data_IF_228504137493
#
_entry.id   IF_228504137493
#
_cell.length_a   1.000
_cell.length_b   1.000
_cell.length_c   1.000
_cell.angle_alpha   90.00
_cell.angle_beta   90.00
_cell.angle_gamma   90.00
#
_symmetry.space_group_name_H-M   'P 1'
#
loop_
_entity.id
_entity.type
_entity.pdbx_description
1 polymer ?
#
# COMPACT_ATOMS: atom_id res chain seq x y z
N UNK A 1 13.61 -6.43 15.77
CA UNK A 1 13.50 -5.42 15.90
C UNK A 1 14.31 -4.24 15.82
N UNK A 2 15.67 -3.96 16.91
CA UNK A 2 16.94 -3.19 16.97
C UNK A 2 17.52 -3.01 15.33
N UNK A 3 17.47 -4.59 14.54
CA UNK A 3 18.24 -4.73 13.48
C UNK A 3 17.52 -4.09 12.01
N UNK A 4 16.04 -3.57 12.20
CA UNK A 4 14.73 -2.97 11.72
C UNK A 4 15.59 -1.27 12.06
N UNK A 5 15.50 -1.03 12.88
CA UNK A 5 15.22 0.48 13.57
C UNK A 5 16.85 0.46 13.20
N UNK A 6 18.04 0.16 12.96
CA UNK A 6 19.38 0.21 12.59
C UNK A 6 19.33 0.58 10.91
N UNK A 7 18.69 -0.26 10.37
CA UNK A 7 18.58 -0.26 8.85
C UNK A 7 18.20 1.24 8.52
N UNK A 8 16.93 1.53 8.90
CA UNK A 8 15.97 2.10 8.58
C UNK A 8 16.72 3.71 8.79
N UNK A 9 16.75 4.19 10.17
CA UNK A 9 18.28 4.92 10.43
C UNK A 9 19.41 5.29 9.28
N UNK A 10 19.53 4.45 9.11
CA UNK A 10 20.73 4.51 7.90
C UNK A 10 20.45 4.95 6.47
N UNK A 11 18.87 4.43 5.94
CA UNK A 11 18.59 4.65 4.87
C UNK A 11 18.14 6.00 5.02
N UNK A 12 17.73 6.69 6.02
CA UNK A 12 17.40 7.96 6.56
C UNK A 12 18.08 8.92 6.17
N UNK A 13 19.41 8.65 6.66
CA UNK A 13 20.37 9.21 6.71
C UNK A 13 21.31 9.65 5.58
N UNK A 14 21.65 8.27 4.92
CA UNK A 14 21.46 8.34 3.19
C UNK A 14 21.35 8.91 2.45
N UNK A 15 19.62 8.99 2.37
CA UNK A 15 19.12 9.96 1.97
C UNK A 15 19.14 11.27 2.21
N UNK A 16 19.00 11.90 3.35
CA UNK A 16 19.27 13.42 3.75
C UNK A 16 20.66 13.88 3.08
N UNK A 17 21.84 13.35 3.25
CA UNK A 17 23.20 13.23 2.60
C UNK A 17 22.87 13.45 1.18
N UNK A 18 22.40 12.48 0.63
CA UNK A 18 21.74 12.78 -1.07
C UNK A 18 21.25 13.75 -1.37
N UNK A 19 20.03 14.09 -0.57
CA UNK A 19 19.00 15.54 -0.48
C UNK A 19 19.85 17.08 -0.38
N UNK A 20 21.39 16.60 0.53
CA UNK A 20 22.54 18.07 0.34
C UNK A 20 23.05 18.19 -0.51
N UNK A 21 23.42 16.98 -0.88
CA UNK A 21 24.42 17.01 -1.71
C UNK A 21 23.65 17.37 -3.34
N UNK A 22 22.60 17.20 -3.56
CA UNK A 22 21.48 17.42 -4.27
C UNK A 22 21.33 19.63 -4.28
N UNK A 23 21.20 19.60 -3.41
CA UNK A 23 20.62 20.64 -3.09
C UNK A 23 22.16 21.94 -3.15
N UNK A 24 23.43 21.32 -2.82
CA UNK A 24 24.36 22.20 -2.86
C UNK A 24 25.08 22.18 -4.33
N UNK A 25 24.72 21.22 -5.25
CA UNK A 25 25.10 21.29 -6.36
C UNK A 25 23.95 21.82 -7.25
N UNK A 26 22.95 22.38 -6.56
CA UNK A 26 21.76 23.23 -7.40
C UNK A 26 21.94 24.86 -7.09
N UNK A 27 22.47 25.30 -8.31
CA UNK A 27 22.55 26.62 -8.49
C UNK A 27 21.46 27.54 -9.07
N UNK A 28 20.87 28.28 -7.86
CA UNK A 28 19.69 28.96 -7.86
C UNK A 28 19.65 30.32 -8.77
N UNK A 29 20.81 30.62 -8.87
CA UNK A 29 21.51 32.28 -9.73
C UNK A 29 21.81 31.36 -11.23
N UNK A 30 21.94 30.78 -11.84
CA UNK A 30 22.32 29.59 -13.11
C UNK A 30 20.39 29.54 -13.58
N UNK A 31 19.66 29.30 -12.67
CA UNK A 31 18.08 29.42 -13.13
C UNK A 31 17.62 30.84 -13.11
N UNK A 32 17.48 31.51 -12.30
CA UNK A 32 16.89 33.13 -12.13
C UNK A 32 17.97 33.59 -13.58
N UNK A 33 18.88 33.46 -13.71
CA UNK A 33 19.89 34.05 -15.10
C UNK A 33 18.78 33.89 -16.74
N UNK A 34 19.42 32.42 -16.23
CA UNK A 34 18.06 31.42 -17.42
C UNK A 34 16.52 31.76 -17.86
N UNK A 35 15.62 32.52 -16.10
CA UNK A 35 14.76 32.99 -16.62
C UNK A 35 14.05 34.22 -17.24
N UNK A 36 15.39 35.19 -16.84
CA UNK A 36 15.75 36.59 -17.42
C UNK A 36 15.83 36.36 -18.60
N UNK A 37 16.58 35.55 -19.63
CA UNK A 37 17.08 35.65 -20.70
C UNK A 37 15.88 35.06 -21.71
N UNK A 38 15.26 33.94 -20.71
CA UNK A 38 13.79 33.67 -21.79
C UNK A 38 12.53 34.63 -21.70
N UNK A 39 12.45 35.27 -20.73
CA UNK A 39 11.13 36.56 -20.67
C UNK A 39 11.84 37.71 -20.34
N UNK A 40 12.66 38.32 -21.33
CA UNK A 40 12.68 39.85 -21.36
C UNK A 40 11.33 40.76 -20.89
N UNK A 41 11.83 41.59 -20.35
CA UNK A 41 10.93 42.49 -19.73
C UNK A 41 9.53 43.13 -19.72
N UNK A 42 9.23 42.37 -21.24
CA UNK A 42 8.10 43.14 -22.13
C UNK A 42 6.83 42.21 -21.95
N UNK A 43 7.00 40.95 -21.67
CA UNK A 43 5.47 40.10 -21.16
C UNK A 43 5.46 39.71 -19.98
N UNK A 44 3.78 40.35 -19.75
CA UNK A 44 3.43 40.64 -18.21
C UNK A 44 2.66 38.88 -17.71
N UNK A 45 3.18 37.91 -18.41
CA UNK A 45 2.66 36.93 -17.78
C UNK A 45 3.87 36.35 -16.76
N UNK A 46 3.22 35.81 -15.25
CA UNK A 46 3.92 35.12 -14.31
C UNK A 46 4.01 33.34 -14.78
N UNK A 47 5.09 32.81 -14.47
CA UNK A 47 5.31 31.74 -15.15
C UNK A 47 4.89 30.39 -14.16
N UNK A 48 3.83 29.79 -14.06
CA UNK A 48 2.80 29.03 -13.60
C UNK A 48 3.50 27.58 -13.45
N UNK A 49 4.01 27.06 -14.78
CA UNK A 49 4.78 25.52 -14.41
C UNK A 49 6.26 25.83 -15.36
N UNK A 50 6.91 24.48 -15.26
CA UNK A 50 7.86 24.02 -15.82
C UNK A 50 7.53 24.02 -17.29
N UNK A 51 6.42 23.22 -17.86
CA UNK A 51 5.71 22.96 -18.98
C UNK A 51 5.75 23.68 -19.66
N UNK A 52 5.47 25.02 -18.90
CA UNK A 52 5.19 26.64 -19.85
C UNK A 52 6.75 26.89 -20.64
N UNK A 53 8.19 26.26 -19.51
CA UNK A 53 9.15 26.88 -19.67
C UNK A 53 9.70 26.31 -20.85
N UNK A 54 9.25 25.00 -20.52
CA UNK A 54 9.43 24.16 -21.71
C UNK A 54 8.99 24.66 -22.96
N UNK A 55 7.36 24.53 -22.90
CA UNK A 55 7.12 25.53 -24.53
C UNK A 55 7.45 26.65 -24.88
N UNK A 56 7.86 27.82 -24.15
CA UNK A 56 8.73 29.09 -24.27
C UNK A 56 9.85 28.34 -25.04
N UNK A 57 10.60 27.56 -24.82
CA UNK A 57 11.82 27.52 -25.19
C UNK A 57 12.11 26.63 -26.63
N UNK A 58 10.65 25.58 -26.88
CA UNK A 58 10.74 25.18 -28.17
C UNK A 58 9.80 26.22 -28.99
N UNK A 59 9.20 27.17 -28.82
CA UNK A 59 8.79 28.66 -29.62
C UNK A 59 9.61 29.27 -29.77
N UNK A 60 10.60 29.52 -29.41
CA UNK A 60 11.63 30.73 -29.43
C UNK A 60 12.74 30.30 -30.63
N UNK A 61 12.73 31.06 -31.75
CA UNK A 61 14.38 31.05 -32.59
C UNK A 61 15.50 31.62 -31.82
N UNK A 62 16.29 30.24 -31.15
CA UNK A 62 17.44 30.56 -30.66
C UNK A 62 18.74 30.94 -31.45
N UNK A 63 18.40 31.01 -32.74
CA UNK A 63 19.56 30.82 -33.86
C UNK A 63 20.26 32.26 -34.20
N UNK A 64 19.36 33.26 -33.30
CA UNK A 64 19.98 34.73 -33.64
C UNK A 64 20.30 36.05 -32.73
N UNK A 65 19.94 34.96 -30.82
CA UNK A 65 20.64 36.87 -30.34
C UNK A 65 21.89 36.23 -30.00
N UNK A 66 22.50 37.33 -30.68
CA UNK A 66 24.16 37.24 -30.62
C UNK A 66 25.08 36.92 -29.66
N UNK A 67 26.23 36.49 -30.25
CA UNK A 67 27.38 36.11 -29.15
C UNK A 67 27.96 37.60 -28.06
N UNK A 68 27.25 37.44 -27.43
CA UNK A 68 27.50 38.15 -26.11
C UNK A 68 28.45 37.35 -25.59
N UNK A 69 29.82 37.33 -26.00
CA UNK A 69 30.82 36.86 -25.42
C UNK A 69 31.02 36.47 -24.13
N UNK A 70 31.07 35.21 -23.18
CA UNK A 70 30.72 35.16 -21.80
C UNK A 70 32.41 35.47 -21.31
N UNK A 71 32.77 35.98 -20.94
CA UNK A 71 33.82 36.62 -19.79
C UNK A 71 33.78 35.05 -19.09
N UNK A 72 35.44 34.63 -19.62
CA UNK A 72 35.87 33.62 -19.66
C UNK A 72 35.26 33.11 -18.46
N UNK A 73 35.28 31.25 -18.64
CA UNK A 73 35.20 30.66 -17.58
C UNK A 73 33.53 28.88 -17.99
N UNK A 74 33.79 28.87 -18.62
CA UNK A 74 33.51 27.17 -18.48
C UNK A 74 32.04 26.88 -18.74
N UNK A 75 31.88 26.04 -20.37
CA UNK A 75 31.26 24.88 -21.01
C UNK A 75 29.64 26.17 -20.97
N UNK A 76 29.59 26.89 -22.31
CA UNK A 76 28.08 27.09 -23.22
C UNK A 76 26.82 26.32 -22.96
N UNK A 77 26.40 26.19 -21.82
CA UNK A 77 25.30 25.67 -21.87
C UNK A 77 23.80 26.41 -21.97
N UNK A 78 23.48 25.46 -23.53
CA UNK A 78 22.20 26.84 -24.04
C UNK A 78 21.06 27.21 -23.45
N UNK A 79 20.56 28.08 -23.36
CA UNK A 79 19.09 28.11 -22.81
C UNK A 79 17.99 26.83 -22.48
N UNK A 80 18.14 26.03 -23.93
CA UNK A 80 17.50 25.03 -23.78
C UNK A 80 18.21 23.67 -23.04
N UNK A 81 19.27 23.38 -23.71
CA UNK A 81 20.17 22.54 -23.10
C UNK A 81 19.71 22.77 -21.44
N UNK A 82 19.91 23.66 -20.88
CA UNK A 82 19.98 23.74 -19.08
C UNK A 82 18.29 23.65 -19.12
N UNK A 83 16.93 23.66 -19.65
CA UNK A 83 15.66 23.48 -18.97
C UNK A 83 15.78 21.96 -19.45
N UNK A 84 15.90 21.47 -20.22
CA UNK A 84 16.33 19.79 -20.83
C UNK A 84 16.85 19.43 -19.01
N UNK A 85 17.82 19.99 -18.72
CA UNK A 85 18.58 19.47 -17.54
C UNK A 85 17.91 19.80 -16.41
N UNK A 86 17.25 20.78 -16.18
CA UNK A 86 16.44 20.98 -15.30
C UNK A 86 14.89 20.27 -15.12
N UNK A 87 14.67 19.88 -16.10
CA UNK A 87 13.42 18.17 -16.20
C UNK A 87 14.25 17.37 -16.15
N UNK A 88 15.17 16.90 -16.34
CA UNK A 88 15.83 15.82 -16.05
C UNK A 88 15.99 15.37 -14.35
N UNK A 89 16.16 16.90 -13.99
CA UNK A 89 17.03 16.70 -12.73
C UNK A 89 15.39 16.87 -11.66
N UNK A 90 14.78 17.24 -11.95
CA UNK A 90 13.00 17.17 -11.61
C UNK A 90 12.70 15.76 -11.98
N UNK A 91 12.81 15.18 -12.97
CA UNK A 91 12.76 13.45 -13.02
C UNK A 91 13.38 12.78 -11.67
N UNK A 92 14.84 12.94 -11.42
CA UNK A 92 15.85 12.24 -10.68
C UNK A 92 15.13 12.82 -9.29
N UNK A 93 14.96 14.10 -9.10
CA UNK A 93 14.15 14.10 -7.62
C UNK A 93 12.91 13.12 -7.27
N UNK A 94 12.16 12.74 -8.14
CA UNK A 94 10.93 12.23 -8.58
C UNK A 94 11.61 10.72 -7.85
N UNK A 95 12.63 10.26 -8.82
CA UNK A 95 13.31 9.03 -8.40
C UNK A 95 13.38 8.94 -6.77
N UNK A 96 14.06 9.58 -6.68
CA UNK A 96 14.75 10.10 -5.35
C UNK A 96 13.85 9.54 -4.25
N UNK A 97 12.39 10.50 -4.08
CA UNK A 97 11.06 10.29 -3.37
C UNK A 97 10.51 8.92 -3.80
N UNK A 98 10.73 8.55 -4.66
CA UNK A 98 10.09 7.05 -4.61
C UNK A 98 11.19 6.12 -4.22
N UNK A 99 12.21 6.08 -3.98
CA UNK A 99 13.59 5.42 -3.43
C UNK A 99 12.92 5.62 -2.30
N UNK A 100 12.97 6.69 -1.53
CA UNK A 100 12.55 6.89 -0.04
C UNK A 100 11.08 6.60 0.33
N UNK A 101 10.11 6.41 -0.79
CA UNK A 101 8.76 5.70 0.04
C UNK A 101 9.00 4.27 -0.11
N UNK A 102 9.48 3.71 -1.10
CA UNK A 102 9.82 2.20 -0.93
C UNK A 102 10.77 1.54 -0.08
N UNK A 103 11.95 2.64 0.46
CA UNK A 103 12.76 2.31 1.55
C UNK A 103 12.59 2.26 2.89
N UNK A 104 11.77 3.44 3.28
CA UNK A 104 11.52 4.50 4.38
C UNK A 104 10.05 4.17 4.61
N UNK A 105 9.39 4.70 4.07
CA UNK A 105 7.87 4.69 4.04
C UNK A 105 7.25 3.92 4.29
N UNK A 106 7.07 2.52 3.40
CA UNK A 106 6.44 1.44 3.12
C UNK A 106 6.79 0.96 4.30
N UNK A 107 7.98 0.59 5.11
CA UNK A 107 8.11 -0.33 6.00
C UNK A 107 8.29 0.24 7.07
N UNK A 108 8.50 1.82 7.40
CA UNK A 108 6.99 2.44 8.40
C UNK A 108 5.73 2.16 8.75
N UNK A 109 5.03 2.11 7.12
CA UNK A 109 3.51 1.81 7.37
C UNK A 109 3.21 0.39 7.73
N UNK A 110 4.13 -0.56 7.75
CA UNK A 110 3.80 -2.36 7.80
C UNK A 110 4.16 -2.28 9.40
N UNK A 111 4.91 -1.53 10.06
CA UNK A 111 4.87 -1.76 11.62
C UNK A 111 4.00 -0.37 12.49
N UNK A 112 3.50 0.22 11.45
CA UNK A 112 2.41 1.21 11.97
C UNK A 112 0.67 0.42 12.12
N UNK A 113 0.66 -0.80 11.35
CA UNK A 113 -0.79 -0.93 11.41
C UNK A 113 -0.32 -2.11 12.44
N UNK A 114 0.53 -2.61 12.58
CA UNK A 114 0.30 -3.67 13.28
C UNK A 114 0.69 -3.50 15.23
N UNK A 115 0.55 -2.64 15.30
CA UNK A 115 0.95 -2.53 17.01
C UNK A 115 0.26 -1.28 17.81
N UNK A 116 -0.82 -0.84 17.05
CA UNK A 116 -1.62 -0.01 17.58
C UNK A 116 -2.98 -1.22 18.26
N UNK A 117 -2.67 -1.24 19.42
CA UNK A 117 -3.66 -2.30 20.45
C UNK A 117 -4.95 -1.17 20.81
N UNK A 118 -6.16 -1.33 20.26
CA UNK A 118 -6.65 -0.28 20.76
C UNK A 118 -7.58 -0.43 21.97
N UNK A 119 -6.80 -0.73 22.51
CA UNK A 119 -6.74 -0.49 24.60
C UNK A 119 -7.08 1.04 24.99
N UNK A 120 -6.33 1.73 24.35
CA UNK A 120 -5.20 3.16 25.18
C UNK A 120 -6.32 4.17 25.21
N UNK A 121 -7.98 4.30 25.03
CA UNK A 121 -8.67 5.49 25.26
C UNK A 121 -8.03 5.86 26.50
N UNK A 122 -7.36 7.05 26.33
CA UNK A 122 -7.25 8.09 27.58
C UNK A 122 -7.97 9.08 27.36
N UNK A 123 -9.66 8.34 27.87
CA UNK A 123 -10.58 9.31 27.88
C UNK A 123 -10.31 10.58 28.75
N UNK A 124 -10.64 12.13 27.63
CA UNK A 124 -10.62 12.72 29.29
C UNK A 124 -11.42 13.15 29.81
N UNK A 125 -10.94 12.67 31.48
CA UNK A 125 -11.84 13.11 32.52
C UNK A 125 -12.43 13.47 32.57
N UNK A 126 -14.00 13.93 32.03
CA UNK A 126 -14.80 14.76 32.74
C UNK A 126 -14.94 14.59 34.10
N UNK A 127 -14.22 15.47 34.85
CA UNK A 127 -14.68 15.72 36.02
C UNK A 127 -15.50 16.53 36.65
N UNK A 128 -16.65 15.89 36.49
CA UNK A 128 -18.09 16.61 36.95
C UNK A 128 -17.89 16.71 38.21
N UNK A 129 -17.20 18.24 38.94
CA UNK A 129 -17.03 18.32 40.59
C UNK A 129 -17.15 20.50 40.33
N UNK A 130 -17.87 20.65 40.62
CA UNK A 130 -18.02 22.21 41.10
C UNK A 130 -17.74 23.04 41.23
N UNK A 131 -18.00 24.36 40.81
CA UNK A 131 -17.33 25.43 41.10
C UNK A 131 -17.14 26.11 42.83
N UNK A 132 -16.07 25.99 43.42
CA UNK A 132 -15.83 27.00 44.47
C UNK A 132 -14.58 27.88 43.95
N UNK A 133 -14.72 29.50 44.12
CA UNK A 133 -13.60 30.36 43.94
C UNK A 133 -13.03 30.72 45.92
N UNK A 134 -12.00 30.25 45.41
CA UNK A 134 -10.44 31.31 46.37
C UNK A 134 -9.56 30.68 46.64
N UNK A 135 -8.27 31.51 46.82
CA UNK A 135 -7.37 30.68 46.90
C UNK A 135 -5.69 31.33 46.32
N UNK A 136 -5.27 32.13 46.39
CA UNK A 136 -4.26 32.83 45.88
C UNK A 136 -2.75 32.25 46.31
N UNK A 137 -1.85 31.65 45.39
CA UNK A 137 -0.61 30.87 45.65
C UNK A 137 0.27 30.55 44.48
N UNK A 138 1.41 31.57 44.68
CA UNK A 138 2.67 31.07 43.87
C UNK A 138 2.71 29.47 43.77
N UNK A 139 2.37 29.45 42.29
CA UNK A 139 3.53 27.70 41.81
C UNK A 139 3.41 28.09 39.94
N UNK A 140 5.13 27.47 40.19
CA UNK A 140 5.33 27.41 38.61
C UNK A 140 4.56 26.96 37.54
N UNK A 141 4.39 28.05 36.30
CA UNK A 141 3.73 27.07 34.91
C UNK A 141 4.46 26.10 34.83
N UNK A 142 4.50 24.74 34.74
CA UNK A 142 4.98 23.81 34.68
C UNK A 142 4.14 23.20 33.28
N UNK A 143 4.71 24.62 31.98
CA UNK A 143 4.05 24.02 30.89
C UNK A 143 4.24 22.50 30.20
N UNK A 144 3.25 22.35 29.74
CA UNK A 144 2.48 20.64 29.50
C UNK A 144 3.68 20.08 28.42
N UNK A 145 4.37 19.50 29.02
CA UNK A 145 5.24 18.51 28.16
C UNK A 145 4.13 18.08 27.51
N UNK A 146 3.96 18.17 25.80
CA UNK A 146 3.47 17.83 25.34
C UNK A 146 3.94 16.74 24.92
N UNK A 147 3.77 15.18 24.86
CA UNK A 147 4.45 14.35 24.64
C UNK A 147 4.11 13.91 23.33
N UNK A 148 4.46 14.07 22.51
CA UNK A 148 4.57 13.86 20.59
C UNK A 148 4.12 12.56 20.61
N UNK A 149 3.10 12.65 20.07
CA UNK A 149 2.36 11.31 19.92
C UNK A 149 3.18 10.65 18.73
N UNK A 150 3.72 8.86 18.76
CA UNK A 150 3.62 8.45 17.58
C UNK A 150 3.14 8.37 16.05
N UNK A 151 1.34 8.49 16.63
CA UNK A 151 0.44 8.97 15.51
C UNK A 151 0.68 10.25 15.50
N UNK A 152 0.86 11.29 15.84
CA UNK A 152 0.43 12.77 15.37
C UNK A 152 1.75 13.34 14.56
N UNK A 153 3.30 12.30 14.74
CA UNK A 153 4.34 12.86 14.18
C UNK A 153 4.45 11.55 12.67
N UNK A 154 3.38 11.01 12.65
CA UNK A 154 3.02 9.89 11.39
C UNK A 154 2.28 10.62 10.24
N UNK A 155 1.03 11.21 11.13
CA UNK A 155 0.23 12.15 10.74
C UNK A 155 0.96 13.78 9.81
N UNK A 156 1.66 13.87 10.40
CA UNK A 156 2.32 15.18 9.81
C UNK A 156 3.35 14.62 8.88
N UNK A 157 4.05 13.37 8.82
CA UNK A 157 5.05 12.82 7.64
C UNK A 157 4.05 12.70 6.87
N UNK A 158 2.92 11.91 6.56
CA UNK A 158 2.11 12.01 5.27
C UNK A 158 1.38 12.71 5.14
N UNK A 159 1.22 14.32 5.67
CA UNK A 159 0.84 15.53 5.55
C UNK A 159 2.40 15.99 4.11
N UNK A 160 3.24 16.02 4.89
CA UNK A 160 4.28 16.86 4.03
C UNK A 160 4.50 16.02 2.73
N UNK A 161 4.90 14.58 2.65
CA UNK A 161 5.00 13.34 2.06
C UNK A 161 4.29 13.98 0.96
N UNK A 162 2.50 14.13 1.01
CA UNK A 162 1.92 14.50 0.26
C UNK A 162 2.13 16.05 -0.78
N UNK A 163 2.19 16.49 0.44
CA UNK A 163 3.07 18.15 -0.27
C UNK A 163 3.74 18.26 -1.03
N UNK A 164 5.09 17.03 -0.86
CA UNK A 164 6.51 16.37 -1.28
C UNK A 164 6.11 16.26 -2.63
N UNK A 165 4.97 15.05 -3.13
CA UNK A 165 4.77 14.20 -4.04
C UNK A 165 3.91 15.53 -5.42
N UNK A 166 2.97 16.01 -4.88
CA UNK A 166 2.64 17.23 -5.07
C UNK A 166 3.02 18.44 -6.22
N UNK A 167 4.29 18.50 -5.28
CA UNK A 167 5.25 19.54 -6.19
C UNK A 167 6.05 19.14 -7.07
N UNK A 168 6.23 17.32 -7.56
CA UNK A 168 7.05 17.04 -8.65
C UNK A 168 5.74 16.34 -9.63
N UNK A 169 4.90 16.48 -9.42
CA UNK A 169 3.53 16.01 -10.35
C UNK A 169 3.74 16.86 -12.07
N UNK A 170 4.85 17.73 -12.29
CA UNK A 170 4.76 18.37 -13.67
C UNK A 170 3.97 19.15 -14.08
N UNK A 171 2.52 20.30 -13.12
CA UNK A 171 1.59 20.32 -13.14
C UNK A 171 2.06 21.61 -12.95
N UNK A 172 0.97 22.81 -12.92
CA UNK A 172 0.54 23.91 -12.42
C UNK A 172 1.10 24.02 -10.72
N UNK A 173 2.21 24.91 -10.58
CA UNK A 173 2.66 25.28 -9.25
C UNK A 173 1.70 26.11 -7.98
N UNK A 174 0.90 25.07 -7.63
CA UNK A 174 0.33 25.62 -6.66
C UNK A 174 1.12 26.41 -5.23
N UNK A 175 0.51 27.51 -5.52
CA UNK A 175 1.05 28.54 -4.10
C UNK A 175 1.13 27.87 -2.81
N UNK A 176 -0.15 27.32 -2.45
CA UNK A 176 -0.55 26.30 -0.96
C UNK A 176 0.53 25.46 -0.93
N UNK A 177 0.91 24.71 -1.59
CA UNK A 177 2.04 23.78 -1.73
C UNK A 177 3.45 24.31 -1.00
N UNK A 178 3.62 25.75 -1.60
CA UNK A 178 5.18 26.35 -1.00
C UNK A 178 4.87 26.83 0.31
N UNK A 179 6.32 26.64 1.23
CA UNK A 179 6.51 26.36 2.09
C UNK A 179 6.90 28.28 2.21
N UNK A 180 6.51 29.23 3.35
CA UNK A 180 7.63 30.66 3.26
C UNK A 180 9.07 30.35 3.70
N UNK A 181 9.84 29.20 3.92
CA UNK A 181 11.07 29.21 4.16
C UNK A 181 11.38 29.10 2.73
N UNK A 182 11.23 28.57 1.57
CA UNK A 182 11.67 28.75 0.68
C UNK A 182 12.01 30.43 -0.55
N UNK A 183 11.14 31.37 0.48
CA UNK A 183 10.81 32.75 0.59
C UNK A 183 12.39 33.38 0.91
N UNK A 184 13.20 32.84 1.64
CA UNK A 184 14.11 33.34 2.56
C UNK A 184 15.41 32.60 1.20
N UNK A 185 15.30 31.93 0.72
CA UNK A 185 16.31 31.60 -0.42
C UNK A 185 15.94 32.33 -1.55
N UNK A 186 15.01 33.36 -1.77
CA UNK A 186 14.89 34.17 -2.77
C UNK A 186 15.43 35.67 -2.49
N UNK A 187 15.62 35.58 -1.01
CA UNK A 187 16.33 37.11 -0.63
C UNK A 187 17.63 37.39 -1.54
N UNK A 188 18.10 38.32 -2.24
CA UNK A 188 18.59 38.78 -3.36
C UNK A 188 18.45 38.75 -4.43
N UNK A 189 17.07 38.39 -5.26
CA UNK A 189 16.61 38.45 -6.48
C UNK A 189 15.32 39.67 -6.83
N UNK A 190 16.48 40.40 -7.40
CA UNK A 190 15.71 41.34 -7.62
C UNK A 190 14.72 41.28 -8.90
N UNK A 191 13.64 41.60 -9.31
CA UNK A 191 12.57 41.57 -10.03
C UNK A 191 12.24 40.11 -10.22
N UNK A 192 12.21 39.17 -9.21
CA UNK A 192 11.63 37.72 -9.04
C UNK A 192 10.49 37.47 -9.13
N UNK A 193 9.27 38.29 -9.30
CA UNK A 193 8.19 38.15 -9.15
C UNK A 193 6.85 37.56 -10.38
N UNK A 194 7.50 37.97 -11.74
CA UNK A 194 7.16 36.94 -12.09
C UNK A 194 7.49 35.85 -12.47
N UNK A 195 8.45 35.02 -11.76
CA UNK A 195 9.07 33.61 -11.75
C UNK A 195 9.08 33.02 -10.53
N UNK A 196 8.56 33.77 -9.52
CA UNK A 196 9.00 33.40 -7.93
C UNK A 196 8.23 31.62 -7.57
N UNK A 197 7.23 31.35 -8.50
CA UNK A 197 6.79 29.63 -8.65
C UNK A 197 8.15 28.92 -9.02
N UNK A 198 8.76 29.13 -10.15
CA UNK A 198 9.72 28.39 -10.58
C UNK A 198 10.37 28.51 -9.86
N UNK A 199 10.97 29.97 -9.26
CA UNK A 199 12.13 29.61 -8.78
C UNK A 199 12.04 28.77 -6.78
N UNK A 200 10.96 29.01 -6.76
CA UNK A 200 10.75 28.65 -5.53
C UNK A 200 10.60 27.11 -5.42
N UNK A 201 10.11 26.25 -6.49
CA UNK A 201 9.76 24.98 -6.63
C UNK A 201 11.12 24.38 -6.15
N UNK A 202 11.99 24.27 -6.70
CA UNK A 202 13.19 23.40 -6.11
C UNK A 202 13.21 23.45 -4.86
N UNK A 203 14.03 24.75 -4.31
CA UNK A 203 13.85 24.73 -2.86
C UNK A 203 12.72 24.15 -2.19
N UNK A 204 11.27 24.42 -2.31
CA UNK A 204 10.45 23.96 -1.49
C UNK A 204 10.67 22.42 -1.21
N UNK A 205 10.95 21.54 -2.84
CA UNK A 205 11.25 19.95 -3.03
C UNK A 205 11.94 19.96 -2.23
N UNK A 206 13.57 20.16 -1.74
CA UNK A 206 14.62 19.89 -0.81
C UNK A 206 14.19 20.34 0.77
N UNK A 207 13.53 21.32 0.77
CA UNK A 207 12.88 21.67 2.45
C UNK A 207 11.94 20.53 2.81
N UNK A 208 11.42 20.33 1.56
CA UNK A 208 9.97 19.09 2.46
C UNK A 208 10.39 17.62 2.26
N UNK A 209 11.18 17.70 1.60
CA UNK A 209 12.25 16.19 1.40
C UNK A 209 12.70 15.91 2.79
N UNK A 210 13.50 17.09 3.63
CA UNK A 210 14.54 17.14 3.87
C UNK A 210 13.37 17.07 5.89
N UNK A 211 12.57 17.75 5.69
CA UNK A 211 11.50 17.65 6.70
C UNK A 211 10.64 16.50 7.08
N UNK A 212 10.00 15.47 6.01
CA UNK A 212 9.66 14.74 5.42
C UNK A 212 10.70 13.32 6.40
N UNK A 213 12.23 13.47 6.13
CA UNK A 213 13.18 12.45 6.72
C UNK A 213 13.03 12.80 8.26
N UNK A 214 13.15 14.20 8.29
CA UNK A 214 13.35 14.55 10.17
C UNK A 214 12.59 13.87 10.84
N UNK A 215 10.99 14.17 10.53
CA UNK A 215 9.66 13.30 11.02
C UNK A 215 9.62 11.91 10.64
N UNK A 216 10.44 10.86 9.69
CA UNK A 216 10.52 9.80 9.71
C UNK A 216 11.58 9.40 10.66
N UNK A 217 12.86 10.08 10.96
CA UNK A 217 13.78 9.59 11.91
C UNK A 217 13.31 9.77 13.41
N UNK A 218 12.42 10.73 13.96
CA UNK A 218 11.69 11.30 14.73
C UNK A 218 10.67 10.14 15.02
N UNK A 219 9.96 9.95 14.04
CA UNK A 219 8.64 8.37 14.54
C UNK A 219 9.88 7.54 14.69
N UNK A 220 11.06 7.12 14.07
CA UNK A 220 11.68 5.94 14.42
C UNK A 220 12.21 5.90 15.72
N UNK A 221 12.51 7.23 16.21
CA UNK A 221 13.23 7.19 17.78
C UNK A 221 11.93 7.02 19.16
N UNK A 222 10.66 7.46 18.31
CA UNK A 222 9.80 7.06 19.59
C UNK A 222 9.20 5.94 19.50
N UNK A 223 8.70 5.66 18.35
CA UNK A 223 8.22 3.70 18.43
C UNK A 223 9.20 2.95 18.92
N UNK A 224 10.99 3.33 18.42
CA UNK A 224 12.07 2.27 18.92
C UNK A 224 12.04 2.61 21.13
N UNK A 225 11.82 3.60 21.34
CA UNK A 225 11.59 4.33 22.62
C UNK A 225 10.25 3.58 23.44
N UNK A 226 9.39 3.55 22.89
CA UNK A 226 8.27 2.89 23.21
C UNK A 226 8.09 1.48 23.42
N UNK A 227 8.51 0.52 22.06
CA UNK A 227 9.01 -0.63 22.32
C UNK A 227 10.35 -1.35 23.10
N UNK A 228 10.82 -0.62 23.14
CA UNK A 228 12.11 -0.94 24.48
C UNK A 228 12.05 -0.32 25.75
N UNK A 229 11.01 0.04 26.12
CA UNK A 229 10.42 -0.02 27.54
C UNK A 229 9.69 -1.04 27.94
N UNK A 230 8.90 -1.44 26.68
CA UNK A 230 8.09 -2.85 27.12
C UNK A 230 8.90 -3.97 27.29
N UNK A 231 10.00 -4.07 26.87
CA UNK A 231 10.88 -5.80 27.07
C UNK A 231 11.24 -5.67 28.52
N UNK A 232 10.99 -5.46 29.35
CA UNK A 232 11.13 -5.13 30.57
C UNK A 232 9.83 -5.85 31.57
N UNK A 233 9.17 -6.87 32.13
CA UNK A 233 10.27 -7.36 33.13
C UNK A 233 10.49 -9.09 33.46
N UNK A 234 11.89 -8.83 33.31
CA UNK A 234 12.30 -10.29 33.70
C UNK A 234 13.30 -10.05 34.67
N UNK A 235 12.39 -10.22 36.24
CA UNK A 235 13.17 -9.59 37.28
C UNK A 235 12.10 -10.32 38.53
N UNK A 236 11.95 -11.56 38.35
CA UNK A 236 11.57 -12.41 39.53
C UNK A 236 12.81 -13.89 39.59
N UNK A 237 13.53 -14.37 40.41
CA UNK A 237 14.10 -14.96 40.47
C UNK A 237 13.54 -16.26 39.87
N UNK A 238 14.70 -16.91 39.71
CA UNK A 238 15.97 -17.71 40.86
C UNK A 238 16.95 -18.19 39.88
N UNK A 239 18.09 -18.61 40.48
CA UNK A 239 19.16 -19.66 39.92
C UNK A 239 20.35 -18.91 39.61
N UNK A 240 21.02 -19.01 40.63
CA UNK A 240 22.56 -18.71 41.25
C UNK A 240 23.32 -19.95 40.54
N UNK A 241 24.29 -19.80 39.36
CA UNK A 241 25.57 -20.94 39.71
C UNK A 241 26.18 -20.74 38.85
N UNK A 242 27.58 -20.35 38.20
CA UNK A 242 28.90 -21.06 38.01
C UNK A 242 28.55 -21.00 36.12
N UNK A 243 29.80 -20.55 35.59
CA UNK A 243 31.21 -20.10 36.08
C UNK A 243 31.92 -18.72 34.57
N UNK A 244 32.46 -17.91 34.44
CA UNK A 244 33.46 -17.24 34.46
C UNK A 244 34.39 -18.14 32.93
N UNK A 245 34.84 -17.35 32.08
CA UNK A 245 35.71 -17.68 31.02
C UNK A 245 36.25 -16.75 29.86
N UNK A 246 36.85 -15.51 30.35
CA UNK A 246 37.38 -14.58 29.43
C UNK A 246 38.25 -15.11 28.39
N UNK A 247 38.05 -14.75 27.62
CA UNK A 247 39.27 -14.44 26.36
C UNK A 247 39.09 -13.44 25.61
N UNK A 248 40.67 -12.85 25.12
CA UNK A 248 40.41 -11.40 24.33
C UNK A 248 40.08 -11.62 22.87
N UNK A 249 40.72 -10.18 22.83
CA UNK A 249 39.73 -9.51 20.93
C UNK A 249 41.08 -9.40 19.94
N UNK A 250 41.06 -9.78 18.60
CA UNK A 250 42.31 -9.08 17.86
C UNK A 250 41.66 -9.05 16.45
N UNK A 251 41.82 -8.23 16.05
CA UNK A 251 42.72 -7.42 14.85
C UNK A 251 41.88 -7.63 13.06
N UNK A 252 41.69 -6.93 12.31
CA UNK A 252 41.99 -6.10 10.96
C UNK A 252 41.95 -7.13 10.11
N UNK A 253 41.61 -6.89 8.63
CA UNK A 253 41.22 -6.62 7.57
C UNK A 253 41.27 -7.38 6.41
N UNK A 254 40.95 -7.64 5.61
CA UNK A 254 41.12 -6.96 3.76
C UNK A 254 40.29 -7.59 2.92
N UNK A 255 40.07 -6.87 1.54
CA UNK A 255 39.35 -6.78 0.57
C UNK A 255 39.74 -8.55 -0.52
N UNK A 256 38.34 -9.56 -0.67
CA UNK A 256 38.05 -9.24 -2.41
C UNK A 256 37.38 -9.65 -3.08
N UNK A 257 36.30 -9.72 -4.08
CA UNK A 257 36.14 -10.35 -5.08
C UNK A 257 34.89 -11.79 -4.71
N UNK A 258 33.63 -11.43 -4.72
CA UNK A 258 32.77 -12.74 -5.21
C UNK A 258 31.38 -12.16 -5.45
N UNK A 259 30.98 -12.29 -6.84
CA UNK A 259 29.77 -12.32 -7.38
C UNK A 259 28.83 -13.43 -7.15
N UNK A 260 27.82 -13.43 -6.36
CA UNK A 260 26.45 -14.29 -6.63
C UNK A 260 25.46 -13.74 -6.10
N UNK A 261 24.21 -13.77 -6.80
CA UNK A 261 22.68 -14.10 -7.00
C UNK A 261 21.64 -13.01 -6.30
N UNK A 262 20.55 -13.49 -6.66
CA UNK A 262 19.53 -12.44 -6.24
C UNK A 262 18.79 -13.04 -4.66
N UNK A 263 18.55 -12.07 -4.03
CA UNK A 263 18.15 -12.49 -2.39
C UNK A 263 16.50 -13.30 -2.50
N UNK A 264 16.48 -14.51 -1.94
CA UNK A 264 15.49 -15.47 -2.04
C UNK A 264 14.92 -14.80 -0.78
N UNK A 265 13.72 -13.95 -0.74
CA UNK A 265 13.12 -13.24 0.29
C UNK A 265 12.51 -14.80 0.83
N UNK A 266 13.43 -15.09 1.73
CA UNK A 266 12.48 -16.25 2.75
C UNK A 266 11.20 -15.65 3.71
N UNK A 267 9.94 -16.28 2.81
CA UNK A 267 8.70 -15.93 3.36
C UNK A 267 8.87 -16.66 4.86
N UNK A 268 8.80 -16.06 5.70
CA UNK A 268 8.83 -16.15 7.39
C UNK A 268 7.25 -15.61 7.52
N UNK A 269 6.26 -15.53 7.26
CA UNK A 269 5.22 -14.22 7.23
C UNK A 269 3.46 -15.39 6.85
N UNK A 270 3.94 -16.92 7.74
CA UNK A 270 2.46 -17.59 8.19
C UNK A 270 2.44 -17.95 9.04
N UNK A 271 2.33 -17.41 10.39
CA UNK A 271 2.94 -17.73 11.54
C UNK A 271 1.72 -17.28 12.72
N UNK A 272 0.60 -17.50 12.58
CA UNK A 272 -0.63 -17.51 13.38
C UNK A 272 -1.60 -18.99 13.62
N UNK A 273 -0.66 -20.04 13.64
CA UNK A 273 -1.40 -21.59 13.78
C UNK A 273 -0.96 -21.76 15.22
N UNK A 274 -2.07 -21.30 16.16
CA UNK A 274 -2.29 -22.40 17.48
C UNK A 274 -2.36 -23.51 17.29
N UNK A 275 -0.80 -23.38 18.05
CA UNK A 275 -0.42 -24.74 18.63
C UNK A 275 -1.03 -25.25 19.79
N UNK A 276 -1.71 -26.56 19.62
CA UNK A 276 -2.09 -27.32 20.62
C UNK A 276 -0.97 -27.83 21.48
N UNK A 277 -1.01 -27.34 22.46
CA UNK A 277 -0.44 -27.50 23.78
C UNK A 277 -0.72 -28.70 24.10
N UNK A 278 -0.04 -29.61 23.60
CA UNK A 278 -0.08 -30.99 24.46
C UNK A 278 1.19 -31.08 25.64
N UNK A 279 0.35 -30.93 26.81
CA UNK A 279 0.50 -31.44 28.27
C UNK A 279 1.21 -32.94 28.16
N UNK A 280 2.21 -33.01 28.55
CA UNK A 280 3.22 -34.37 28.47
C UNK A 280 3.24 -34.62 29.85
N UNK A 281 2.55 -35.55 30.44
CA UNK A 281 2.60 -35.97 31.90
C UNK A 281 2.10 -37.29 31.80
N UNK A 282 3.29 -38.06 32.02
CA UNK A 282 3.20 -39.90 32.58
C UNK A 282 2.37 -39.46 33.46
N UNK A 283 2.17 -41.12 33.71
CA UNK A 283 1.95 -42.33 33.90
C UNK A 283 1.23 -43.65 33.93
N UNK A 284 0.98 -44.13 33.47
CA UNK A 284 0.22 -45.82 33.38
C UNK A 284 -0.61 -46.19 32.45
N UNK A 285 0.58 -47.59 31.50
CA UNK A 285 0.12 -48.65 31.83
C UNK A 285 -1.21 -49.08 31.13
N UNK A 286 -0.87 -50.06 30.23
CA UNK A 286 -2.00 -51.08 29.47
C UNK A 286 -3.69 -50.78 29.25
N UNK A 287 -3.44 -50.18 27.78
CA UNK A 287 -4.97 -49.91 27.29
C UNK A 287 -5.21 -49.04 26.29
N UNK A 288 -5.80 -49.26 25.48
CA UNK A 288 -6.34 -49.37 23.72
C UNK A 288 -5.91 -48.45 23.11
N UNK A 289 -5.10 -48.80 21.97
CA UNK A 289 -5.17 -48.33 20.89
C UNK A 289 -5.84 -47.34 19.70
N UNK A 290 -7.32 -47.60 20.64
CA UNK A 290 -8.18 -46.17 20.05
C UNK A 290 -8.09 -44.96 20.45
N UNK A 291 -7.26 -44.35 21.00
CA UNK A 291 -6.67 -43.18 22.02
C UNK A 291 -6.15 -42.65 20.45
N UNK A 292 -5.35 -43.07 19.88
CA UNK A 292 -4.14 -42.78 18.70
C UNK A 292 -5.29 -42.29 17.64
N UNK A 293 -6.19 -43.23 17.55
CA UNK A 293 -7.47 -43.40 16.37
C UNK A 293 -7.99 -42.16 16.27
N UNK A 294 -8.53 -41.70 17.28
CA UNK A 294 -9.31 -40.69 17.59
C UNK A 294 -8.26 -39.38 17.56
N UNK A 295 -7.05 -39.55 17.62
CA UNK A 295 -6.51 -38.36 17.73
C UNK A 295 -6.31 -37.74 16.21
N UNK A 296 -6.00 -39.13 15.75
CA UNK A 296 -5.64 -38.81 13.96
C UNK A 296 -6.62 -38.46 12.90
N UNK A 297 -7.74 -39.00 13.54
CA UNK A 297 -9.22 -37.96 12.96
C UNK A 297 -9.59 -36.95 12.84
N UNK A 298 -9.27 -36.40 14.30
CA UNK A 298 -9.74 -35.35 15.02
C UNK A 298 -8.55 -34.28 13.83
N UNK A 299 -7.50 -34.62 13.65
CA UNK A 299 -6.47 -33.82 13.04
C UNK A 299 -6.75 -33.88 11.65
N UNK A 300 -7.21 -34.88 10.98
CA UNK A 300 -7.36 -34.72 9.38
C UNK A 300 -8.58 -33.83 9.09
N UNK A 301 -9.93 -33.91 10.21
CA UNK A 301 -10.98 -32.75 10.31
C UNK A 301 -10.55 -31.66 10.38
N UNK A 302 -9.52 -31.12 10.91
CA UNK A 302 -9.31 -30.04 11.24
C UNK A 302 -8.48 -29.41 9.80
N UNK A 303 -7.65 -30.32 9.51
CA UNK A 303 -7.26 -29.76 8.58
C UNK A 303 -7.65 -29.45 7.14
N UNK A 304 -8.80 -30.69 7.25
CA UNK A 304 -10.24 -30.49 5.77
C UNK A 304 -10.66 -29.17 6.10
N UNK A 305 -11.02 -29.09 7.45
CA UNK A 305 -11.71 -27.21 7.79
C UNK A 305 -10.38 -26.45 7.50
N UNK A 306 -9.32 -25.98 7.31
CA UNK A 306 -8.06 -24.96 6.75
C UNK A 306 -8.59 -25.37 5.78
N UNK A 307 -8.76 -26.47 4.91
CA UNK A 307 -8.00 -26.72 3.58
C UNK A 307 -9.43 -25.89 3.02
N UNK A 308 -10.82 -25.97 3.04
CA UNK A 308 -11.92 -25.40 2.79
C UNK A 308 -11.97 -23.68 2.82
N UNK A 309 -11.54 -23.37 4.37
CA UNK A 309 -11.14 -21.78 4.40
C UNK A 309 -10.30 -21.35 2.93
N UNK A 310 -9.21 -21.84 3.21
CA UNK A 310 -8.38 -21.43 2.07
C UNK A 310 -8.46 -21.37 0.59
N UNK A 311 -9.24 -22.54 0.40
CA UNK A 311 -10.19 -22.24 -1.43
C UNK A 311 -11.33 -21.43 -0.99
N UNK A 312 -12.10 -21.11 0.19
CA UNK A 312 -12.72 -19.65 -0.04
C UNK A 312 -11.78 -18.56 -0.32
N UNK A 313 -10.80 -18.42 0.69
CA UNK A 313 -10.01 -17.12 0.06
C UNK A 313 -9.26 -16.94 -1.14
N UNK A 314 -9.31 -18.33 -1.88
CA UNK A 314 -8.66 -18.81 -3.32
C UNK A 314 -9.50 -17.72 -4.25
N UNK A 315 -10.89 -17.72 -3.88
CA UNK A 315 -12.14 -17.41 -4.80
C UNK A 315 -12.36 -16.13 -4.82
N UNK A 316 -11.76 -15.63 -3.34
CA UNK A 316 -12.21 -13.80 -3.11
C UNK A 316 -11.64 -12.85 -4.15
N UNK A 317 -10.27 -13.23 -4.79
CA UNK A 317 -9.97 -12.78 -6.07
C UNK A 317 -10.95 -12.51 -7.55
N UNK A 318 -11.67 -13.60 -7.19
CA UNK A 318 -12.32 -13.61 -8.38
C UNK A 318 -13.73 -13.05 -8.38
N UNK A 319 -13.96 -13.26 -7.02
CA UNK A 319 -15.31 -12.37 -6.72
C UNK A 319 -15.12 -10.67 -6.82
N UNK A 320 -13.63 -10.08 -6.06
CA UNK A 320 -13.42 -8.75 -6.34
C UNK A 320 -13.40 -8.11 -7.92
N UNK A 321 -12.80 -9.07 -8.77
CA UNK A 321 -12.57 -8.87 -10.51
C UNK A 321 -13.92 -9.09 -10.57
N UNK A 322 -14.80 -9.52 -10.75
CA UNK A 322 -16.34 -9.62 -11.04
C UNK A 322 -17.26 -8.43 -10.47
N UNK A 323 -16.71 -7.57 -9.19
CA UNK A 323 -17.26 -6.65 -8.80
C UNK A 323 -16.53 -5.45 -9.37
N UNK A 324 -15.27 -5.27 -9.88
CA UNK A 324 -14.87 -4.07 -10.30
C UNK A 324 -15.17 -4.21 -11.93
N UNK A 325 -15.49 -5.57 -12.97
CA UNK A 325 -16.78 -5.21 -13.84
C UNK A 325 -17.63 -4.85 -13.82
N UNK A 326 -18.40 -5.00 -12.82
CA UNK A 326 -20.05 -4.12 -12.42
C UNK A 326 -19.51 -3.15 -12.19
N UNK A 327 -18.53 -2.51 -11.42
CA UNK A 327 -18.26 -0.98 -11.10
C UNK A 327 -17.78 -0.43 -12.21
N UNK A 328 -16.90 -0.60 -13.31
CA UNK A 328 -16.85 0.00 -14.67
C UNK A 328 -17.71 0.04 -15.66
N UNK A 329 -19.01 -1.05 -15.65
CA UNK A 329 -20.34 -1.34 -16.37
C UNK A 329 -20.79 0.17 -15.91
N UNK A 330 -20.93 -0.07 -14.47
CA UNK A 330 -22.16 1.44 -13.88
C UNK A 330 -21.26 2.97 -13.79
N UNK A 331 -19.90 2.90 -14.21
CA UNK A 331 -19.33 4.03 -14.49
C UNK A 331 -19.44 4.69 -15.96
N UNK A 332 -19.31 3.40 -16.73
CA UNK A 332 -19.47 3.61 -18.01
C UNK A 332 -21.22 4.14 -18.04
N UNK A 333 -21.83 3.92 -17.59
CA UNK A 333 -23.37 4.23 -18.02
C UNK A 333 -24.05 5.59 -17.28
N UNK A 334 -23.37 5.82 -15.93
CA UNK A 334 -23.42 7.18 -15.56
C UNK A 334 -22.61 7.82 -16.43
N UNK A 335 -21.49 7.89 -17.10
CA UNK A 335 -20.58 8.64 -18.00
C UNK A 335 -21.98 9.06 -19.41
N UNK A 336 -22.43 7.89 -19.82
CA UNK A 336 -23.57 8.03 -20.81
C UNK A 336 -24.57 8.91 -20.51
N UNK A 337 -25.17 8.13 -19.37
CA UNK A 337 -26.34 9.41 -18.95
C UNK A 337 -25.61 10.87 -19.30
N UNK A 338 -25.14 11.27 -18.31
CA UNK A 338 -24.48 12.47 -18.03
C UNK A 338 -23.97 13.08 -19.67
N UNK A 339 -23.25 12.29 -20.53
CA UNK A 339 -24.00 12.92 -21.99
C UNK A 339 -25.12 13.01 -22.29
N UNK A 340 -25.74 12.19 -22.46
CA UNK A 340 -27.44 12.51 -22.83
C UNK A 340 -27.99 13.42 -22.42
N UNK A 341 -28.12 13.88 -20.89
CA UNK A 341 -28.26 14.52 -19.85
C UNK A 341 -27.25 16.23 -20.32
N UNK A 342 -26.53 16.19 -20.99
CA UNK A 342 -26.06 17.71 -21.23
C UNK A 342 -26.34 17.94 -22.89
N UNK A 343 -26.71 16.67 -23.68
CA UNK A 343 -27.42 16.86 -24.73
C UNK A 343 -28.66 17.43 -24.69
N UNK A 344 -29.34 16.99 -24.03
CA UNK A 344 -30.73 17.54 -23.55
C UNK A 344 -30.88 18.97 -22.86
N UNK A 345 -29.78 19.38 -22.06
CA UNK A 345 -29.84 20.95 -21.77
C UNK A 345 -29.13 21.82 -23.08
N UNK A 346 -28.30 21.66 -23.92
CA UNK A 346 -28.31 21.89 -25.39
C UNK A 346 -29.00 21.91 -25.72
N UNK A 347 -29.77 21.18 -26.13
CA UNK A 347 -31.14 21.39 -27.08
C UNK A 347 -32.28 22.29 -26.84
N UNK A 348 -32.08 22.51 -24.87
CA UNK A 348 -33.30 23.14 -24.65
C UNK A 348 -32.73 24.93 -24.60
N UNK A 349 -30.91 24.87 -24.73
CA UNK A 349 -30.75 26.33 -24.67
C UNK A 349 -30.61 26.34 -26.25
N UNK A 350 -30.66 25.45 -27.40
CA UNK A 350 -30.93 26.17 -28.84
C UNK A 350 -32.06 26.26 -29.23
N UNK A 351 -33.11 26.10 -28.41
CA UNK A 351 -34.62 25.98 -28.66
C UNK A 351 -34.75 27.21 -28.03
N UNK A 352 -33.94 28.12 -27.36
CA UNK A 352 -34.55 29.63 -26.91
C UNK A 352 -33.94 30.89 -27.91
N UNK A 353 -32.76 29.71 -28.71
CA UNK A 353 -31.90 31.01 -29.47
C UNK A 353 -33.06 31.05 -30.77
N UNK A 354 -33.85 30.20 -31.07
CA UNK A 354 -34.37 30.31 -32.47
C UNK A 354 -36.06 30.63 -32.09
N UNK A 355 -36.64 31.32 -30.93
CA UNK A 355 -37.95 31.94 -30.98
C UNK A 355 -37.75 33.65 -30.46
N UNK A 356 -36.54 34.10 -30.45
CA UNK A 356 -36.58 35.73 -29.97
C UNK A 356 -37.43 36.72 -30.40
N UNK A 357 -38.44 36.52 -31.65
CA UNK A 357 -39.11 37.49 -32.50
C UNK A 357 -40.06 37.52 -31.96
N UNK A 358 -40.87 36.09 -31.04
CA UNK A 358 -42.44 37.04 -31.32
C UNK A 358 -42.53 36.24 -29.22
N UNK A 359 -43.38 37.19 -28.73
CA UNK A 359 -43.70 36.99 -27.11
C UNK A 359 -42.79 36.84 -26.10
N UNK A 360 -42.62 38.41 -25.43
CA UNK A 360 -41.45 38.74 -23.90
C UNK A 360 -42.32 37.95 -23.11
N UNK A 361 -43.56 36.96 -23.10
CA UNK A 361 -44.12 36.82 -21.90
C UNK A 361 -44.02 35.75 -21.11
N UNK A 362 -43.15 34.96 -21.82
CA UNK A 362 -43.57 33.17 -21.59
C UNK A 362 -41.87 33.06 -20.43
N UNK A 363 -41.42 33.71 -20.04
CA UNK A 363 -39.83 33.42 -19.37
C UNK A 363 -39.61 32.53 -18.80
N UNK A 364 -40.80 32.74 -17.22
CA UNK A 364 -39.92 31.86 -16.08
C UNK A 364 -40.23 30.68 -16.48
N UNK A 365 -40.42 29.21 -17.20
CA UNK A 365 -41.14 28.23 -16.97
C UNK A 365 -39.70 27.87 -17.73
N UNK A 366 -38.67 28.02 -18.56
CA UNK A 366 -37.93 27.42 -19.28
C UNK A 366 -36.53 27.79 -18.63
N UNK A 367 -35.86 28.33 -17.58
CA UNK A 367 -35.64 29.09 -16.37
C UNK A 367 -35.47 27.67 -15.34
N UNK A 368 -36.98 27.18 -15.35
CA UNK A 368 -37.50 26.17 -14.50
C UNK A 368 -36.49 24.58 -14.73
N UNK A 369 -36.65 24.68 -16.07
CA UNK A 369 -36.48 23.16 -16.79
C UNK A 369 -34.70 23.07 -16.93
N UNK A 370 -33.84 24.38 -17.34
CA UNK A 370 -32.79 24.29 -17.22
C UNK A 370 -32.05 24.11 -16.27
N UNK A 371 -32.65 24.67 -14.73
CA UNK A 371 -32.00 24.40 -13.44
C UNK A 371 -32.17 23.56 -12.84
N UNK A 372 -33.41 22.12 -13.30
CA UNK A 372 -33.36 21.22 -13.03
C UNK A 372 -32.20 20.27 -14.02
N UNK A 373 -32.28 20.44 -15.46
CA UNK A 373 -31.40 19.61 -16.00
C UNK A 373 -30.11 19.64 -15.03
N UNK A 374 -29.25 20.98 -14.56
CA UNK A 374 -28.27 21.77 -14.17
C UNK A 374 -28.34 20.68 -12.90
N UNK A 375 -29.53 20.63 -12.10
CA UNK A 375 -29.17 20.03 -10.81
C UNK A 375 -29.00 18.05 -11.03
N UNK A 376 -29.60 17.79 -12.25
CA UNK A 376 -29.80 16.59 -12.65
C UNK A 376 -27.79 15.89 -13.00
N UNK A 377 -27.34 16.88 -13.89
CA UNK A 377 -25.67 16.77 -14.23
C UNK A 377 -25.03 16.32 -12.73
N UNK A 378 -25.59 17.65 -11.88
CA UNK A 378 -24.67 17.69 -10.28
C UNK A 378 -24.75 16.87 -9.82
N UNK A 379 -26.55 16.04 -9.63
CA UNK A 379 -26.40 14.35 -9.06
C UNK A 379 -25.68 13.86 -9.52
N UNK A 380 -25.55 13.45 -11.10
CA UNK A 380 -24.80 12.23 -11.76
C UNK A 380 -23.06 12.75 -11.80
N UNK A 381 -22.44 13.39 -11.39
CA UNK A 381 -21.16 14.06 -11.64
C UNK A 381 -20.87 13.34 -9.84
N UNK A 382 -21.48 13.85 -8.81
CA UNK A 382 -21.43 13.38 -7.24
C UNK A 382 -21.33 11.39 -7.53
N UNK A 383 -22.25 10.86 -8.48
CA UNK A 383 -22.43 9.46 -8.57
C UNK A 383 -21.27 8.86 -9.05
N UNK A 384 -21.31 9.63 -10.14
CA UNK A 384 -19.78 9.11 -10.73
C UNK A 384 -18.57 9.16 -10.21
N UNK A 385 -18.16 10.56 -9.47
CA UNK A 385 -16.96 10.22 -8.20
C UNK A 385 -17.21 9.28 -7.30
N UNK A 386 -18.24 8.81 -6.55
CA UNK A 386 -18.22 7.74 -5.60
C UNK A 386 -18.40 6.70 -6.34
N UNK A 387 -18.84 6.12 -7.52
CA UNK A 387 -18.14 4.91 -8.00
C UNK A 387 -17.14 4.59 -8.65
N UNK A 388 -16.33 6.38 -9.53
CA UNK A 388 -14.97 6.00 -9.29
C UNK A 388 -13.67 5.92 -8.19
N UNK A 389 -14.14 6.17 -6.90
CA UNK A 389 -13.69 6.16 -5.44
C UNK A 389 -14.04 4.52 -5.18
N UNK A 390 -15.28 4.09 -5.35
CA UNK A 390 -15.25 2.72 -5.01
C UNK A 390 -14.35 1.64 -5.75
N UNK A 391 -14.76 1.92 -7.14
CA UNK A 391 -13.59 1.08 -8.16
C UNK A 391 -11.96 1.29 -7.84
N UNK A 392 -11.64 2.86 -6.87
CA UNK A 392 -9.91 2.74 -6.39
C UNK A 392 -9.96 1.73 -5.33
N UNK A 393 -10.82 1.29 -4.43
CA UNK A 393 -11.03 0.49 -3.53
C UNK A 393 -10.89 -0.81 -3.80
N UNK A 394 -11.99 -1.62 -4.62
CA UNK A 394 -11.87 -2.61 -5.07
C UNK A 394 -11.31 -3.13 -5.70
N UNK A 395 -10.44 -2.59 -6.77
CA UNK A 395 -9.21 -2.47 -7.01
C UNK A 395 -7.97 -2.32 -6.71
N UNK A 396 -7.80 -2.03 -5.50
CA UNK A 396 -6.41 -1.87 -4.55
C UNK A 396 -6.80 -3.24 -3.90
N UNK A 397 -7.98 -3.62 -3.42
CA UNK A 397 -8.01 -5.22 -2.24
C UNK A 397 -7.89 -6.01 -3.72
N UNK A 398 -7.95 -6.33 -4.87
CA UNK A 398 -8.06 -7.36 -6.10
C UNK A 398 -6.34 -7.09 -5.98
N UNK A 399 -5.69 -6.13 -6.07
CA UNK A 399 -4.19 -6.55 -6.54
C UNK A 399 -3.75 -6.67 -5.29
N UNK A 400 -3.92 -6.45 -4.13
CA UNK A 400 -3.62 -7.26 -2.86
C UNK A 400 -3.86 -8.75 -2.59
N UNK A 401 -5.14 -8.91 -2.91
CA UNK A 401 -5.37 -10.71 -3.01
C UNK A 401 -4.28 -11.49 -4.47
N UNK A 402 -3.95 -10.70 -5.37
CA UNK A 402 -3.21 -11.37 -6.22
C UNK A 402 -1.95 -11.38 -6.47
N UNK A 403 -1.24 -10.47 -5.21
CA UNK A 403 -0.38 -10.03 -4.53
C UNK A 403 0.09 -11.28 -3.89
N UNK A 404 -1.20 -12.22 -3.13
CA UNK A 404 -0.98 -13.27 -1.79
C UNK A 404 -0.97 -14.25 -2.45
N UNK A 405 -1.65 -14.33 -3.97
CA UNK A 405 -2.28 -15.82 -3.97
C UNK A 405 -1.07 -17.10 -4.37
N UNK A 406 -0.21 -16.49 -4.84
CA UNK A 406 0.70 -17.70 -5.19
C UNK A 406 1.50 -18.44 -3.97
N UNK A 407 1.21 -17.62 -3.14
CA UNK A 407 1.92 -18.15 -1.49
C UNK A 407 0.66 -18.74 -1.15
N UNK A 408 -0.69 -18.47 -0.95
CA UNK A 408 -2.09 -19.08 -0.66
C UNK A 408 -1.84 -20.95 -1.35
N UNK A 409 -2.01 -20.35 -2.68
CA UNK A 409 -1.68 -21.84 -3.79
C UNK A 409 -0.98 -22.62 -3.01
N UNK A 410 0.05 -22.42 -2.66
CA UNK A 410 1.32 -23.19 -1.96
C UNK A 410 1.20 -23.79 -0.91
N UNK A 411 -0.06 -22.93 -0.07
CA UNK A 411 -0.18 -23.26 1.32
C UNK A 411 -1.23 -24.13 1.22
N UNK A 412 -2.50 -24.09 0.19
CA UNK A 412 -3.18 -24.91 0.21
C UNK A 412 -2.74 -26.24 -0.63
N UNK A 413 -1.73 -26.72 -1.22
CA UNK A 413 -0.93 -27.78 -1.73
C UNK A 413 -0.52 -28.57 -0.60
N UNK A 414 0.23 -27.89 0.20
CA UNK A 414 0.74 -28.50 1.38
C UNK A 414 -0.01 -29.09 2.14
N UNK A 415 -1.43 -28.13 2.40
CA UNK A 415 -2.58 -28.98 3.46
C UNK A 415 -3.65 -30.00 2.81
N UNK A 416 -3.24 -29.57 1.44
CA UNK A 416 -3.86 -31.15 1.00
C UNK A 416 -3.31 -32.27 0.68
N UNK A 417 -2.20 -31.94 0.57
CA UNK A 417 -1.22 -33.29 0.83
C UNK A 417 -0.82 -33.94 2.32
N UNK A 418 -0.91 -32.99 3.25
CA UNK A 418 -1.46 -33.54 4.30
C UNK A 418 -2.76 -33.82 4.40
N UNK A 419 -3.67 -33.64 4.39
CA UNK A 419 -4.96 -34.23 3.99
C UNK A 419 -4.71 -35.53 3.97
N UNK A 420 -4.27 -35.95 2.56
CA UNK A 420 -4.01 -37.10 2.19
C UNK A 420 -3.20 -37.95 2.57
N UNK A 421 -2.06 -37.79 3.52
CA UNK A 421 -1.07 -38.40 4.11
C UNK A 421 -2.01 -38.84 5.44
N UNK A 422 -2.89 -38.15 6.16
CA UNK A 422 -4.05 -38.58 6.83
C UNK A 422 -5.14 -39.23 6.44
N UNK A 423 -5.51 -38.93 5.63
CA UNK A 423 -6.17 -40.30 5.01
C UNK A 423 -5.45 -41.55 5.31
N UNK A 424 -4.49 -41.65 4.29
CA UNK A 424 -3.93 -42.86 3.88
C UNK A 424 -3.87 -43.66 5.67
N UNK A 425 -3.24 -42.74 6.55
CA UNK A 425 -2.69 -43.65 8.06
C UNK A 425 -4.25 -44.28 8.57
N UNK A 426 -5.26 -43.39 7.93
CA UNK A 426 -7.06 -43.72 8.88
C UNK A 426 -7.01 -44.87 8.07
N UNK A 427 -7.05 -44.91 6.61
CA UNK A 427 -7.52 -46.40 6.11
C UNK A 427 -6.46 -47.44 6.55
N UNK A 428 -5.27 -47.79 6.81
CA UNK A 428 -3.92 -48.27 6.96
C UNK A 428 -4.83 -48.77 8.27
N UNK A 429 -5.67 -47.91 9.36
CA UNK A 429 -6.05 -48.62 10.67
C UNK A 429 -7.17 -49.30 10.74
N UNK A 430 -8.00 -48.88 10.02
CA UNK A 430 -9.09 -49.48 9.32
C UNK A 430 -8.78 -51.19 8.50
N UNK A 431 -7.75 -51.28 7.93
CA UNK A 431 -7.35 -52.26 7.33
C UNK A 431 -6.40 -53.30 8.19
N UNK A 432 -6.35 -52.87 9.14
CA UNK A 432 -5.43 -53.35 10.17
C UNK A 432 -6.00 -53.46 10.87
N UNK A 433 -7.70 -53.70 11.05
CA UNK A 433 -8.13 -54.34 12.32
C UNK A 433 -8.35 -55.49 12.60
N UNK A 434 -8.65 -55.96 13.68
CA UNK A 434 -8.39 -57.64 14.73
C UNK A 434 -8.94 -58.37 13.44
N UNK A 435 -7.84 -59.20 13.12
CA UNK A 435 -8.10 -60.34 11.84
C UNK A 435 -9.54 -61.47 13.35
N UNK A 436 -10.40 -61.53 12.36
CA UNK A 436 -11.59 -62.10 13.25
C UNK A 436 -10.71 -63.30 14.09
N UNK A 437 -10.72 -63.43 14.98
CA UNK A 437 -9.81 -64.48 16.11
C UNK A 437 -11.30 -65.94 15.83
N UNK A 438 -10.39 -66.42 14.39
CA UNK A 438 -11.48 -67.66 14.15
C UNK A 438 -11.79 -68.26 15.69
N UNK A 439 -12.77 -68.41 16.36
CA UNK A 439 -13.14 -69.00 17.43
C UNK A 439 -12.76 -70.49 16.91
N UNK A 440 -11.98 -71.36 17.52
CA UNK A 440 -11.65 -72.94 16.98
C UNK A 440 -12.64 -73.59 17.68
N UNK A 441 -14.04 -73.83 16.82
CA UNK A 441 -14.69 -74.89 16.96
C UNK A 441 -14.32 -75.79 16.68
N UNK A 442 -13.97 -76.63 17.43
CA UNK A 442 -13.85 -78.15 17.43
C UNK A 442 -14.92 -78.94 16.71
N UNK A 443 -14.44 -80.14 16.01
CA UNK A 443 -15.12 -80.96 15.29
C UNK A 443 -16.49 -81.42 15.93
N UNK A 444 -17.47 -81.82 14.99
CA UNK A 444 -18.03 -83.19 15.42
C UNK A 444 -19.01 -82.72 13.86
N UNK A 445 -19.02 -83.82 12.53
CA UNK A 445 -19.61 -84.81 11.76
C UNK A 445 -21.04 -84.78 11.84
N UNK A 446 -21.58 -84.83 10.74
CA UNK A 446 -22.64 -85.86 9.70
C UNK A 446 -23.22 -85.23 8.82
N UNK A 447 -22.97 -86.10 7.36
CA UNK A 447 -23.39 -85.85 6.25
C UNK A 447 -24.64 -85.51 6.06
N UNK A 448 -24.65 -85.21 4.36
CA UNK A 448 -25.37 -85.06 2.79
C UNK A 448 -26.71 -84.93 2.94
N UNK A 449 -27.67 -85.17 1.90
CA UNK A 449 -26.94 -84.02 0.40
C UNK A 449 -28.31 -83.81 -0.03
N UNK A 450 -28.54 -82.84 -1.07
CA UNK A 450 -29.91 -82.54 -2.20
C UNK A 450 -29.51 -81.27 -2.83
N UNK A 451 -29.15 -80.90 -3.98
CA UNK A 451 -29.99 -81.27 -5.11
C UNK A 451 -31.17 -79.76 -5.58
N UNK A 452 -31.67 -79.33 -6.45
CA UNK A 452 -30.51 -78.63 -7.63
C UNK A 452 -31.22 -77.91 -8.65
N UNK A 453 -30.57 -77.34 -9.79
CA UNK A 453 -31.07 -76.71 -10.32
C UNK A 453 -30.68 -75.17 -10.61
N UNK A 454 -29.93 -74.99 -11.57
CA UNK A 454 -30.23 -74.44 -12.84
C UNK A 454 -30.64 -73.03 -13.19
N UNK A 455 -29.94 -71.68 -13.71
CA UNK A 455 -30.13 -70.82 -14.92
C UNK A 455 -29.50 -70.04 -15.25
N UNK A 456 -28.51 -70.04 -16.07
CA UNK A 456 -28.56 -69.41 -17.60
C UNK A 456 -28.89 -67.94 -17.78
N UNK A 457 -27.54 -67.45 -18.22
CA UNK A 457 -27.85 -66.14 -19.24
C UNK A 457 -28.18 -64.85 -19.00
N UNK A 458 -28.14 -63.66 -19.24
CA UNK A 458 -28.26 -63.32 -20.76
C UNK A 458 -26.91 -61.94 -20.69
N UNK A 459 -26.21 -61.67 -21.41
CA UNK A 459 -25.36 -60.14 -22.06
C UNK A 459 -25.61 -58.85 -22.22
N UNK A 460 -24.50 -58.35 -21.74
CA UNK A 460 -23.91 -57.24 -22.77
C UNK A 460 -24.79 -55.96 -22.80
N UNK A 461 -24.17 -54.46 -23.36
CA UNK A 461 -23.52 -53.42 -23.33
C UNK A 461 -24.16 -52.38 -23.07
N UNK A 462 -23.51 -51.19 -22.74
CA UNK A 462 -23.90 -49.49 -23.53
C UNK A 462 -23.82 -48.84 -22.33
N UNK A 463 -23.69 -47.72 -22.25
CA UNK A 463 -22.62 -46.50 -23.68
C UNK A 463 -21.68 -45.19 -23.35
N UNK A 464 -21.11 -44.94 -24.06
CA UNK A 464 -20.10 -43.95 -23.76
C UNK A 464 -20.89 -42.96 -24.64
N UNK A 465 -20.42 -42.10 -23.45
CA UNK A 465 -21.27 -40.28 -23.94
C UNK A 465 -19.89 -39.62 -23.96
N UNK A 466 -19.20 -39.15 -24.43
CA UNK A 466 -18.39 -38.08 -24.71
C UNK A 466 -19.14 -36.97 -25.53
N UNK A 467 -18.71 -35.59 -25.07
CA UNK A 467 -19.15 -34.67 -25.47
C UNK A 467 -17.62 -33.51 -25.37
N UNK A 468 -17.37 -33.42 -26.53
CA UNK A 468 -16.76 -32.21 -26.79
C UNK A 468 -16.78 -30.51 -26.92
N UNK A 469 -16.15 -29.96 -26.56
CA UNK A 469 -16.77 -28.62 -25.96
C UNK A 469 -17.47 -27.72 -27.60
N UNK A 470 -18.25 -27.16 -27.59
CA UNK A 470 -18.68 -26.06 -28.65
C UNK A 470 -17.44 -24.46 -28.93
N UNK A 471 -17.24 -24.38 -29.82
CA UNK A 471 -16.89 -23.57 -30.24
C UNK A 471 -17.87 -22.34 -30.25
N UNK A 472 -17.41 -20.90 -30.03
CA UNK A 472 -17.59 -19.74 -30.16
C UNK A 472 -16.97 -18.59 -30.70
N UNK A 473 -17.40 -18.22 -31.64
CA UNK A 473 -16.67 -17.10 -32.66
C UNK A 473 -18.23 -16.13 -32.75
N UNK A 474 -17.40 -14.93 -33.18
CA UNK A 474 -18.51 -13.75 -33.08
C UNK A 474 -18.98 -13.07 -32.35
N UNK A 475 -18.78 -11.96 -31.85
CA UNK A 475 -18.78 -10.82 -32.65
C UNK A 475 -17.91 -9.33 -32.01
#
# INVERSE_FOLDING_TARGET
>A
METFYSALQAEIRAFKEQVRSCQEGFDLHALYKVLLLLFPESQPGEVQSIEQLRRHVVCKDWTGQEAAKPPAGDRDCSIPAYVSWLSSYLGYLNSLKDTFDAKVVFPLCENLYVNEEPGGRSEPGLLVGSPCPSGSGHGKEEQPCVTESIADVARQLFAIRRKWALLLQGGMIDDRLLSPQSLRDLQGFAHACPFRKVLKLVPNIFHKSLATAELAQKWVALHRSRYSSLQLPSGLGWGRGWCRGDLAPGTSEHLTNGSFSPLSLSNSFLGGCSQPRAKSGTSGDGGSGAGSAGLVRAQLQESQEELMSLLGRAERAGALEAQLRGITQSISHLHQQQQDKRRELDNVQQGLGQGEEDMAECVPEHSSSCQAILRQLADLGRRLELEEYRKSIVQRDWVLELTVRPALLRHIDVVQQRCRELERVVLGWEEAGPAPLRSAKMTDSVSLPGSAHSSTAHAMPGSRGSLAPGSWQGQ
#
